data_IF_414264167240
#
_entry.id   IF_414264167240
#
_cell.length_a   1.000
_cell.length_b   1.000
_cell.length_c   1.000
_cell.angle_alpha   90.00
_cell.angle_beta   90.00
_cell.angle_gamma   90.00
#
_symmetry.space_group_name_H-M   'P 1'
#
loop_
_entity.id
_entity.type
_entity.pdbx_description
1 polymer ?
#
# COMPACT_ATOMS: atom_id res chain seq x y z
N UNK A 1 23.26 32.46 -39.70
CA UNK A 1 22.15 31.29 -39.23
C UNK A 1 22.50 30.29 -38.06
N UNK A 2 21.74 30.86 -37.02
CA UNK A 2 21.66 30.20 -35.03
C UNK A 2 21.22 29.35 -35.90
N UNK A 3 21.64 27.77 -35.55
CA UNK A 3 21.22 26.84 -35.14
C UNK A 3 19.72 26.63 -34.12
N UNK A 4 18.85 26.26 -34.46
CA UNK A 4 17.92 26.24 -33.72
C UNK A 4 18.13 24.88 -32.64
N UNK A 5 17.87 24.99 -31.45
CA UNK A 5 17.95 24.02 -30.15
C UNK A 5 16.75 22.64 -30.35
N UNK A 6 17.49 21.76 -30.62
CA UNK A 6 16.46 20.57 -30.85
C UNK A 6 15.05 20.43 -29.48
N UNK A 7 13.86 20.73 -29.29
CA UNK A 7 12.98 20.59 -28.52
C UNK A 7 12.75 19.53 -28.20
N UNK A 8 13.33 19.06 -26.56
CA UNK A 8 13.01 17.56 -26.01
C UNK A 8 11.58 17.67 -25.57
N UNK A 9 10.78 17.15 -25.45
CA UNK A 9 9.11 16.51 -25.60
C UNK A 9 9.38 15.66 -24.47
N UNK A 10 9.28 16.00 -22.67
CA UNK A 10 9.10 14.98 -21.50
C UNK A 10 7.50 14.80 -21.30
N UNK A 11 7.48 13.50 -21.45
CA UNK A 11 5.71 13.22 -21.29
C UNK A 11 6.06 12.42 -19.64
N UNK A 12 4.95 13.33 -18.45
CA UNK A 12 5.02 13.13 -17.14
C UNK A 12 3.67 12.64 -16.58
N UNK A 13 3.51 11.82 -16.19
CA UNK A 13 2.15 10.91 -15.25
C UNK A 13 1.72 12.22 -14.73
N UNK A 14 0.79 12.29 -14.63
CA UNK A 14 0.04 13.77 -13.46
C UNK A 14 0.57 13.23 -12.45
N UNK A 15 0.52 12.00 -11.92
CA UNK A 15 0.91 11.62 -10.16
C UNK A 15 2.38 11.46 -10.07
N UNK A 16 3.05 11.94 -11.13
CA UNK A 16 4.49 11.85 -11.17
C UNK A 16 5.12 12.56 -9.80
N UNK A 17 5.31 14.10 -9.48
CA UNK A 17 5.30 14.67 -8.72
C UNK A 17 4.91 14.22 -7.38
N UNK A 18 4.09 13.35 -6.86
CA UNK A 18 3.47 13.01 -6.16
C UNK A 18 4.03 12.00 -5.63
N UNK A 19 4.54 10.75 -6.66
CA UNK A 19 5.16 9.42 -6.76
C UNK A 19 6.98 10.17 -6.08
N UNK A 20 7.12 10.78 -6.78
CA UNK A 20 8.94 11.39 -6.45
C UNK A 20 8.75 11.80 -5.20
N UNK A 21 7.88 12.82 -4.29
CA UNK A 21 7.88 12.92 -2.89
C UNK A 21 7.69 11.48 -2.29
N UNK A 22 6.75 10.89 -2.46
CA UNK A 22 6.62 9.38 -1.21
C UNK A 22 7.80 8.83 -1.67
N UNK A 23 8.84 8.79 -2.37
CA UNK A 23 9.98 8.08 -2.85
C UNK A 23 11.02 8.74 -2.07
N UNK A 24 11.55 10.34 -1.93
CA UNK A 24 11.69 10.84 -1.00
C UNK A 24 11.67 10.75 0.12
N UNK A 25 10.64 10.64 0.86
CA UNK A 25 10.54 10.73 2.27
C UNK A 25 10.30 9.07 2.14
N UNK A 26 10.72 8.38 1.69
CA UNK A 26 10.58 6.41 1.96
C UNK A 26 11.95 6.52 2.14
N UNK A 27 12.53 7.07 1.74
CA UNK A 27 14.04 7.08 1.54
C UNK A 27 15.05 7.92 2.62
N UNK A 28 14.17 8.75 3.52
CA UNK A 28 14.53 9.40 4.38
C UNK A 28 14.89 9.43 5.93
N UNK A 29 15.51 9.71 6.54
CA UNK A 29 15.98 8.88 8.31
C UNK A 29 14.84 8.71 8.89
N UNK A 30 14.94 7.87 9.45
CA UNK A 30 14.05 6.78 10.34
C UNK A 30 13.01 6.27 9.68
N UNK A 31 12.20 7.06 8.54
CA UNK A 31 11.67 6.49 7.56
C UNK A 31 12.16 5.19 6.86
N UNK A 32 13.43 5.05 6.51
CA UNK A 32 13.42 3.80 5.77
C UNK A 32 13.62 2.90 6.58
N UNK A 33 13.85 2.92 8.31
CA UNK A 33 13.69 1.66 9.27
C UNK A 33 12.03 1.22 9.30
N UNK A 34 11.26 2.27 9.40
CA UNK A 34 9.81 2.04 9.54
C UNK A 34 9.25 1.48 7.90
N UNK A 35 9.63 1.70 7.47
CA UNK A 35 9.16 1.43 5.72
C UNK A 35 9.48 0.53 5.79
N UNK A 36 11.03 -0.63 5.91
CA UNK A 36 11.16 -1.87 6.30
C UNK A 36 10.61 -2.75 7.08
N UNK A 37 9.76 -2.12 8.20
CA UNK A 37 8.99 -3.37 8.95
C UNK A 37 7.45 -3.52 8.22
N UNK A 38 7.20 -2.61 7.25
CA UNK A 38 5.95 -2.82 6.60
C UNK A 38 5.66 -4.19 6.12
N UNK A 39 6.93 -4.58 5.58
CA UNK A 39 6.88 -6.30 4.74
C UNK A 39 6.66 -7.20 5.79
N UNK A 40 6.46 -6.97 7.45
CA UNK A 40 6.46 -7.76 8.06
C UNK A 40 4.42 -7.57 8.73
N UNK A 41 4.29 -6.46 8.71
CA UNK A 41 3.50 -5.97 9.57
C UNK A 41 2.56 -5.76 8.27
N UNK A 42 2.98 -5.25 7.42
CA UNK A 42 1.56 -4.99 6.47
C UNK A 42 1.39 -5.62 5.00
N UNK A 43 2.27 -5.98 4.54
CA UNK A 43 2.58 -6.78 3.33
C UNK A 43 2.05 -8.47 4.07
N UNK A 44 2.68 -8.66 5.18
CA UNK A 44 2.19 -10.02 5.86
C UNK A 44 0.54 -9.73 5.76
N UNK A 45 -0.20 -9.23 7.16
CA UNK A 45 -1.88 -8.96 6.50
C UNK A 45 -2.50 -9.04 4.87
N UNK A 46 -1.67 -8.13 3.82
CA UNK A 46 -2.24 -8.72 2.53
C UNK A 46 -2.21 -9.53 2.15
N UNK A 47 -0.96 -10.57 2.31
CA UNK A 47 -0.66 -11.83 2.16
C UNK A 47 -2.00 -12.62 2.30
N UNK A 48 -2.03 -12.40 4.29
CA UNK A 48 -2.96 -13.96 4.56
C UNK A 48 -4.62 -13.06 3.83
N UNK A 49 -4.81 -11.88 3.45
CA UNK A 49 -6.35 -11.72 2.76
C UNK A 49 -6.38 -11.89 1.66
N UNK A 50 -5.18 -12.18 0.57
CA UNK A 50 -5.15 -12.68 -0.23
C UNK A 50 -5.11 -14.14 -0.70
N UNK A 51 -4.43 -14.86 0.32
CA UNK A 51 -4.42 -16.07 0.15
C UNK A 51 -5.82 -17.14 1.16
N UNK A 52 -6.49 -16.22 2.09
CA UNK A 52 -6.86 -17.23 3.20
C UNK A 52 -8.38 -16.45 3.04
N UNK A 53 -8.65 -15.24 2.66
CA UNK A 53 -9.73 -14.45 2.32
C UNK A 53 -10.52 -14.04 0.59
N UNK A 54 -9.05 -14.91 -0.28
CA UNK A 54 -9.54 -14.80 -1.65
C UNK A 54 -9.99 -13.33 -2.09
N UNK A 55 -8.74 -12.96 -1.53
CA UNK A 55 -8.68 -10.80 -2.37
C UNK A 55 -7.25 -11.22 -3.58
N UNK A 56 -7.22 -12.51 -4.05
CA UNK A 56 -7.08 -12.55 -5.38
C UNK A 56 -7.50 -12.24 -6.39
N UNK A 57 -9.16 -12.38 -6.38
CA UNK A 57 -9.75 -12.15 -7.45
C UNK A 57 -10.83 -11.31 -6.69
N UNK A 58 -11.91 -10.30 -7.26
CA UNK A 58 -13.07 -9.93 -6.88
C UNK A 58 -14.17 -10.85 -7.02
N UNK A 59 -14.73 -11.62 -6.28
CA UNK A 59 -15.62 -12.33 -6.06
C UNK A 59 -17.22 -12.04 -5.62
N UNK A 60 -17.34 -10.36 -5.53
CA UNK A 60 -18.55 -9.78 -5.68
C UNK A 60 -18.70 -8.81 -6.71
N UNK A 61 -20.01 -8.66 -7.10
CA UNK A 61 -19.78 -7.68 -8.04
C UNK A 61 -20.71 -6.62 -7.65
N UNK A 62 -20.12 -5.66 -8.31
CA UNK A 62 -19.86 -4.15 -7.21
C UNK A 62 -19.51 -3.50 -6.97
N UNK A 63 -18.82 -2.06 -6.44
CA UNK A 63 -17.63 -1.49 -5.52
C UNK A 63 -18.07 -1.28 -4.27
N UNK A 64 -19.51 -1.57 -3.54
CA UNK A 64 -19.97 -1.34 -2.04
C UNK A 64 -19.95 -2.88 -1.73
N UNK A 65 -20.28 -4.05 -2.19
CA UNK A 65 -20.12 -5.40 -1.91
C UNK A 65 -18.81 -5.28 -1.77
N UNK A 66 -17.82 -5.18 -2.61
CA UNK A 66 -16.55 -5.32 -1.99
C UNK A 66 -15.93 -4.38 -1.63
N UNK A 67 -15.91 -3.58 -1.21
CA UNK A 67 -16.01 -2.35 0.03
C UNK A 67 -16.17 -2.86 1.64
N UNK A 68 -17.71 -3.27 1.57
CA UNK A 68 -18.25 -4.34 2.77
C UNK A 68 -16.80 -5.01 3.10
N UNK A 69 -16.91 -6.33 1.91
CA UNK A 69 -15.95 -7.02 2.00
C UNK A 69 -14.27 -7.07 2.11
N UNK A 70 -13.63 -6.09 1.31
CA UNK A 70 -12.67 -5.69 1.97
C UNK A 70 -12.44 -5.28 3.77
N UNK A 71 -13.38 -4.41 4.07
CA UNK A 71 -13.49 -3.49 5.43
C UNK A 71 -14.11 -4.40 6.50
N UNK A 72 -14.77 -5.53 6.27
CA UNK A 72 -14.97 -6.41 7.58
C UNK A 72 -13.72 -7.53 7.66
N UNK A 73 -13.35 -7.90 6.27
CA UNK A 73 -12.13 -8.76 6.72
C UNK A 73 -10.81 -8.37 7.53
N UNK A 74 -10.98 -6.92 7.23
CA UNK A 74 -9.39 -6.49 7.50
C UNK A 74 -10.09 -5.96 8.92
N UNK A 75 -10.66 -5.69 9.57
CA UNK A 75 -11.25 -5.97 10.59
C UNK A 75 -11.40 -6.38 11.39
N UNK A 76 -11.75 -7.77 11.20
CA UNK A 76 -11.61 -9.03 11.89
C UNK A 76 -10.14 -9.20 11.98
N UNK A 77 -9.53 -9.28 10.55
CA UNK A 77 -7.49 -9.46 11.06
C UNK A 77 -6.88 -8.38 12.06
N UNK A 78 -7.64 -7.29 11.76
CA UNK A 78 -7.16 -6.56 13.39
C UNK A 78 -7.66 -6.65 14.51
N UNK A 79 -8.99 -6.99 14.59
CA UNK A 79 -9.05 -8.02 15.79
C UNK A 79 -8.29 -8.99 16.40
N UNK A 80 -7.93 -9.32 15.56
CA UNK A 80 -7.12 -10.92 15.65
C UNK A 80 -5.66 -10.18 16.23
N UNK A 81 -4.91 -9.43 15.38
CA UNK A 81 -3.73 -9.09 15.83
C UNK A 81 -3.77 -8.20 17.35
N UNK A 82 -5.23 -7.21 17.68
CA UNK A 82 -5.52 -6.57 19.05
C UNK A 82 -5.03 -7.55 19.84
N UNK A 83 -6.10 -8.67 19.88
CA UNK A 83 -5.79 -9.97 21.11
C UNK A 83 -4.56 -10.62 20.89
N UNK A 84 -3.96 -10.87 20.24
CA UNK A 84 -2.39 -11.36 20.37
C UNK A 84 -1.76 -10.60 21.05
N UNK A 85 -1.67 -8.99 20.87
CA UNK A 85 -0.84 -8.14 21.41
C UNK A 85 -0.80 -8.35 23.04
N UNK A 86 -2.38 -7.89 23.12
CA UNK A 86 -3.00 -8.21 24.53
C UNK A 86 -2.54 -9.25 25.48
N UNK A 87 -2.48 -10.49 24.40
CA UNK A 87 -2.16 -12.06 25.29
C UNK A 87 -0.45 -11.65 25.57
N UNK A 88 0.30 -11.03 24.70
CA UNK A 88 1.82 -11.12 24.72
C UNK A 88 2.07 -9.77 26.18
N UNK A 89 1.03 -9.42 26.41
CA UNK A 89 1.23 -8.04 27.32
C UNK A 89 0.74 -8.89 28.75
N UNK A 90 -0.21 -9.64 28.56
CA UNK A 90 -0.36 -10.45 30.11
C UNK A 90 0.59 -11.22 30.85
#
# INVERSE_FOLDING_TARGET
FGQEKSKRVITRHVWQEALETCEDIRHSDGMRELYRERKESVERLFGTAKEHHGFRYTHLIGKALMEFKAGLTFACLNMKKLANILEMRS
#
